data_IF_503613829958
#
_entry.id   IF_503613829958
#
_cell.length_a   1.000
_cell.length_b   1.000
_cell.length_c   1.000
_cell.angle_alpha   90.00
_cell.angle_beta   90.00
_cell.angle_gamma   90.00
#
_symmetry.space_group_name_H-M   'P 1'
#
loop_
_entity.id
_entity.type
_entity.pdbx_description
1 polymer ?
#
# COMPACT_ATOMS: atom_id res chain seq x y z
N UNK A 1 -23.47 27.07 0.61
CA UNK A 1 -24.94 27.81 0.61
C UNK A 1 -25.27 29.13 0.50
N UNK A 2 -25.06 29.70 -0.34
CA UNK A 2 -24.88 31.49 -0.44
C UNK A 2 -24.57 32.57 0.77
N UNK A 3 -24.17 32.05 1.92
CA UNK A 3 -23.42 33.01 3.34
C UNK A 3 -22.06 32.02 3.59
N UNK A 4 -21.82 33.56 3.70
CA UNK A 4 -20.49 33.42 4.75
C UNK A 4 -20.72 33.20 6.32
N UNK A 5 -19.76 31.65 7.14
CA UNK A 5 -19.77 31.46 7.96
C UNK A 5 -18.34 31.16 8.72
N UNK A 6 -18.30 31.92 9.83
CA UNK A 6 -17.22 32.34 10.59
C UNK A 6 -16.27 31.01 10.61
N UNK A 7 -15.50 30.87 10.89
CA UNK A 7 -14.58 29.63 10.88
C UNK A 7 -14.65 29.58 12.20
N UNK A 8 -14.37 28.38 13.03
CA UNK A 8 -14.39 28.00 15.00
C UNK A 8 -13.14 28.31 15.36
N UNK A 9 -12.62 29.37 15.63
CA UNK A 9 -11.06 28.83 16.79
C UNK A 9 -10.82 28.23 17.48
N UNK A 10 -9.91 27.25 17.46
CA UNK A 10 -9.70 26.05 18.59
C UNK A 10 -8.27 26.27 19.04
N UNK A 11 -8.22 26.44 20.53
CA UNK A 11 -7.23 26.26 21.20
C UNK A 11 -6.71 24.46 21.48
N UNK A 12 -5.86 24.00 20.93
CA UNK A 12 -5.91 22.67 21.41
C UNK A 12 -4.79 22.61 23.16
N UNK A 13 -4.16 23.83 23.36
CA UNK A 13 -3.27 23.73 24.30
C UNK A 13 -1.65 23.53 24.30
N UNK A 14 -0.82 23.11 24.77
CA UNK A 14 0.38 23.66 24.76
C UNK A 14 0.82 22.11 24.29
N UNK A 15 1.90 21.96 23.16
CA UNK A 15 2.53 20.83 23.47
C UNK A 15 3.95 21.19 23.59
N UNK A 16 5.06 20.35 24.50
CA UNK A 16 6.31 20.50 24.27
C UNK A 16 7.06 19.20 23.64
N UNK A 17 8.10 19.95 22.85
CA UNK A 17 8.93 18.85 22.08
C UNK A 17 10.17 19.13 22.09
N UNK A 18 10.96 17.81 22.26
CA UNK A 18 12.65 18.34 22.28
C UNK A 18 12.82 19.50 23.19
N UNK A 19 11.76 19.77 24.32
CA UNK A 19 12.30 21.15 25.33
C UNK A 19 11.59 22.41 24.91
N UNK A 20 11.36 22.57 23.69
CA UNK A 20 10.78 24.00 23.26
C UNK A 20 8.52 23.30 23.41
N UNK A 21 8.24 24.59 24.17
CA UNK A 21 6.88 24.37 23.70
C UNK A 21 6.60 25.48 23.44
N UNK A 22 5.29 25.00 22.43
CA UNK A 22 4.20 25.91 21.33
C UNK A 22 2.86 25.41 21.99
N UNK A 23 2.10 26.62 21.92
CA UNK A 23 0.82 26.78 21.61
C UNK A 23 0.70 26.31 20.39
N UNK A 24 -0.79 25.03 20.12
CA UNK A 24 -1.39 24.70 19.13
C UNK A 24 -2.81 25.23 19.14
N UNK A 25 -2.44 26.07 18.07
CA UNK A 25 -4.37 26.46 17.91
C UNK A 25 -4.43 25.82 16.32
N UNK A 26 -5.76 25.91 15.83
CA UNK A 26 -5.96 25.93 14.39
C UNK A 26 -7.74 26.14 14.55
N UNK A 27 -8.45 26.58 13.12
CA UNK A 27 -9.40 27.21 12.45
C UNK A 27 -10.11 25.56 12.10
N UNK A 28 -11.45 25.34 12.40
CA UNK A 28 -12.25 24.50 11.86
C UNK A 28 -13.36 25.12 11.03
N UNK A 29 -13.54 24.72 10.31
CA UNK A 29 -14.85 25.16 9.29
C UNK A 29 -16.03 24.03 9.57
N UNK A 30 -17.19 23.68 9.27
CA UNK A 30 -17.85 23.10 8.92
C UNK A 30 -17.86 21.62 8.46
N UNK A 31 -16.73 21.66 7.81
CA UNK A 31 -16.05 20.54 7.15
C UNK A 31 -14.69 19.73 7.65
N UNK A 32 -14.54 20.54 8.86
CA UNK A 32 -13.82 19.96 9.90
C UNK A 32 -12.25 20.72 10.58
N UNK A 33 -11.24 20.52 10.65
CA UNK A 33 -10.32 21.32 10.69
C UNK A 33 -9.56 22.02 9.93
N UNK A 34 -8.67 23.32 9.39
CA UNK A 34 -8.01 23.58 8.96
C UNK A 34 -6.80 23.20 8.34
N UNK A 35 -6.46 22.16 7.44
CA UNK A 35 -4.83 21.64 7.24
C UNK A 35 -3.62 22.92 7.31
N UNK A 36 -4.40 23.81 6.70
CA UNK A 36 -3.59 24.49 5.68
C UNK A 36 -4.48 25.85 4.64
N UNK A 37 -3.64 26.30 3.58
CA UNK A 37 -3.90 27.28 2.89
C UNK A 37 -3.81 27.58 1.57
N UNK A 38 -4.41 27.58 0.63
CA UNK A 38 -3.71 27.89 -1.09
C UNK A 38 -4.66 28.61 -1.52
N UNK A 39 -4.23 28.88 -2.79
CA UNK A 39 -4.19 30.25 -3.49
C UNK A 39 -5.43 29.86 -4.62
N UNK A 40 -6.86 30.34 -5.12
CA UNK A 40 -7.27 29.52 -6.63
C UNK A 40 -7.24 31.00 -6.96
N UNK A 41 -6.78 31.22 -8.40
CA UNK A 41 -7.18 32.99 -8.92
C UNK A 41 -6.81 34.02 -7.85
N UNK A 42 -5.73 33.68 -7.46
CA UNK A 42 -5.13 34.68 -6.36
C UNK A 42 -6.13 34.75 -5.04
N UNK A 43 -7.20 34.15 -4.65
CA UNK A 43 -7.96 34.45 -3.82
C UNK A 43 -7.04 32.95 -2.55
N UNK A 44 -7.42 33.72 -1.74
CA UNK A 44 -6.29 32.40 -0.26
C UNK A 44 -7.77 31.35 -0.26
N UNK A 45 -7.40 30.44 -0.44
CA UNK A 45 -8.91 29.30 0.55
C UNK A 45 -8.17 28.08 1.30
N UNK A 46 -9.06 28.13 1.92
CA UNK A 46 -8.72 27.10 3.70
C UNK A 46 -8.89 25.67 2.55
N UNK A 47 -7.90 25.26 3.31
CA UNK A 47 -8.07 23.23 2.94
C UNK A 47 -8.29 22.77 4.10
N UNK A 48 -9.85 22.62 4.74
CA UNK A 48 -9.98 21.70 5.82
C UNK A 48 -10.39 19.96 5.51
N UNK A 49 -10.12 19.31 6.19
CA UNK A 49 -10.70 17.69 6.45
C UNK A 49 -11.75 17.76 6.99
N UNK A 50 -12.37 16.38 5.80
CA UNK A 50 -14.18 16.24 6.32
C UNK A 50 -13.31 14.08 6.53
N UNK A 51 -13.76 14.13 7.90
CA UNK A 51 -13.84 12.73 7.94
C UNK A 51 -14.56 12.57 8.27
N UNK A 52 -15.95 11.62 7.59
CA UNK A 52 -17.04 10.64 8.25
C UNK A 52 -17.05 10.17 9.37
N UNK A 53 -16.46 9.49 10.08
CA UNK A 53 -16.09 9.01 11.15
C UNK A 53 -15.91 9.85 12.42
N UNK A 54 -15.91 11.19 12.18
CA UNK A 54 -15.51 12.09 12.96
C UNK A 54 -16.72 11.90 14.16
N UNK A 55 -16.47 11.92 15.46
CA UNK A 55 -17.22 11.94 16.54
C UNK A 55 -17.76 10.36 16.35
N UNK A 56 -17.64 9.75 16.07
CA UNK A 56 -18.21 8.18 16.16
C UNK A 56 -16.96 7.51 16.31
N UNK A 57 -15.96 7.53 16.87
CA UNK A 57 -14.73 6.66 17.22
C UNK A 57 -14.90 5.34 18.13
N UNK A 58 -15.74 5.84 18.87
CA UNK A 58 -16.44 4.93 20.10
C UNK A 58 -17.45 3.72 20.05
N UNK A 59 -18.20 4.28 18.93
CA UNK A 59 -18.96 3.32 18.43
C UNK A 59 -18.76 2.40 17.29
N UNK A 60 -16.96 2.14 17.47
CA UNK A 60 -16.60 1.26 16.66
C UNK A 60 -16.22 -0.07 17.53
N UNK A 61 -16.17 0.17 18.87
CA UNK A 61 -16.09 -0.96 20.12
C UNK A 61 -17.69 -1.33 19.87
N UNK A 62 -18.59 -0.77 19.50
CA UNK A 62 -19.84 -1.88 19.65
C UNK A 62 -19.91 -3.29 18.83
N UNK A 63 -19.14 -2.94 17.66
CA UNK A 63 -18.98 -4.57 16.81
C UNK A 63 -18.23 -5.51 17.72
N UNK A 64 -17.31 -5.25 18.59
CA UNK A 64 -16.51 -5.67 19.32
C UNK A 64 -17.06 -6.15 20.34
N UNK A 65 -17.77 -5.47 20.63
CA UNK A 65 -18.73 -5.82 22.40
C UNK A 65 -19.24 -7.07 22.43
N UNK A 66 -20.28 -7.02 21.14
CA UNK A 66 -21.57 -7.75 20.56
C UNK A 66 -20.42 -8.91 20.29
N UNK A 67 -19.14 -9.17 19.70
CA UNK A 67 -18.88 -10.47 19.25
C UNK A 67 -18.77 -11.30 20.87
N UNK A 68 -17.88 -10.48 22.10
CA UNK A 68 -17.02 -10.69 23.00
C UNK A 68 -18.16 -11.13 23.73
N UNK A 69 -20.16 -10.53 23.78
CA UNK A 69 -20.86 -10.99 24.76
C UNK A 69 -21.97 -12.09 23.65
N UNK A 70 -20.85 -12.88 22.53
CA UNK A 70 -22.20 -13.98 22.02
C UNK A 70 -22.81 -13.13 21.73
N UNK A 71 -23.60 -12.53 21.34
CA UNK A 71 -24.28 -11.59 20.45
C UNK A 71 -24.29 -11.66 19.40
N UNK A 72 -23.63 -12.36 18.49
CA UNK A 72 -23.11 -12.69 17.02
C UNK A 72 -22.70 -14.07 16.55
N UNK A 73 -24.11 -14.98 15.93
CA UNK A 73 -24.09 -16.40 16.16
C UNK A 73 -24.12 -16.80 14.46
N UNK A 74 -24.14 -15.89 13.79
CA UNK A 74 -23.84 -16.80 12.44
C UNK A 74 -23.16 -15.72 11.09
N UNK A 75 -23.20 -15.60 9.64
CA UNK A 75 -22.20 -14.82 9.28
C UNK A 75 -23.07 -13.25 8.79
N UNK A 76 -24.72 -13.46 8.79
CA UNK A 76 -25.31 -12.47 8.52
C UNK A 76 -25.40 -11.42 9.51
N UNK A 77 -25.50 -12.21 10.83
CA UNK A 77 -25.44 -11.13 12.47
C UNK A 77 -24.15 -10.41 12.45
N UNK A 78 -23.20 -11.48 11.65
CA UNK A 78 -21.54 -10.82 11.66
C UNK A 78 -21.55 -9.57 10.75
N UNK A 79 -22.49 -9.27 9.81
CA UNK A 79 -21.92 -8.84 8.67
C UNK A 79 -23.09 -7.44 9.09
N UNK A 80 -23.80 -7.74 9.30
CA UNK A 80 -24.96 -6.80 10.64
C UNK A 80 -23.94 -5.64 11.20
N UNK A 81 -23.54 -6.71 12.03
CA UNK A 81 -22.60 -6.27 13.36
C UNK A 81 -21.54 -5.47 12.56
N UNK A 82 -20.80 -5.62 11.78
CA UNK A 82 -19.74 -5.06 11.15
C UNK A 82 -20.20 -3.65 10.39
N UNK A 83 -21.14 -3.48 9.80
CA UNK A 83 -21.79 -2.41 9.42
C UNK A 83 -21.87 -1.10 10.02
N UNK A 84 -22.11 -1.45 11.55
CA UNK A 84 -22.51 -0.01 12.25
C UNK A 84 -20.75 0.53 12.84
N UNK A 85 -19.64 -0.45 12.12
CA UNK A 85 -18.28 0.32 12.50
C UNK A 85 -18.20 1.41 11.63
N UNK A 86 -18.33 2.49 12.48
CA UNK A 86 -18.19 4.03 11.30
C UNK A 86 -16.42 3.93 10.56
N UNK A 87 -15.50 3.49 10.94
CA UNK A 87 -14.44 2.89 10.16
C UNK A 87 -14.08 1.62 9.26
N UNK A 88 -13.21 2.08 8.08
CA UNK A 88 -13.13 1.33 7.13
C UNK A 88 -11.95 -0.19 7.37
N UNK A 89 -12.37 -0.98 7.91
CA UNK A 89 -12.28 -2.19 8.04
C UNK A 89 -12.41 -3.44 7.26
N UNK A 90 -11.69 -4.03 6.84
CA UNK A 90 -12.12 -5.68 6.56
C UNK A 90 -12.00 -6.98 7.63
N UNK A 91 -13.34 -7.12 8.12
CA UNK A 91 -14.22 -8.20 8.82
C UNK A 91 -14.23 -8.97 8.39
N UNK A 92 -13.08 -10.27 9.27
CA UNK A 92 -13.06 -11.87 8.41
C UNK A 92 -14.30 -12.55 9.26
N UNK A 93 -15.03 -13.27 8.81
CA UNK A 93 -15.58 -14.51 9.57
C UNK A 93 -15.79 -15.60 9.50
N UNK A 94 -15.27 -16.90 10.17
CA UNK A 94 -15.22 -17.94 10.28
C UNK A 94 -16.09 -19.08 10.84
N UNK A 95 -16.71 -19.76 10.63
CA UNK A 95 -17.15 -20.87 11.34
C UNK A 95 -16.94 -22.23 11.13
N UNK A 96 -17.79 -23.54 11.16
CA UNK A 96 -17.54 -25.03 10.61
C UNK A 96 -17.76 -25.12 8.66
N UNK A 97 -18.81 -24.18 9.09
CA UNK A 97 -20.02 -24.05 7.16
C UNK A 97 -19.31 -22.54 6.46
N UNK A 98 -18.88 -21.49 7.31
CA UNK A 98 -19.18 -20.48 6.36
C UNK A 98 -17.99 -19.60 6.36
N UNK A 99 -17.14 -19.36 5.40
CA UNK A 99 -16.08 -18.31 5.46
C UNK A 99 -16.74 -16.86 4.95
N UNK A 100 -16.43 -15.86 5.40
CA UNK A 100 -16.64 -14.42 5.07
C UNK A 100 -16.09 -13.20 4.93
N UNK A 101 -16.07 -12.06 4.14
CA UNK A 101 -15.78 -10.67 4.37
C UNK A 101 -16.98 -9.71 3.84
N UNK A 102 -16.38 -8.75 5.19
CA UNK A 102 -17.51 -7.48 4.93
C UNK A 102 -16.14 -5.99 4.96
N UNK A 103 -16.34 -5.13 4.46
CA UNK A 103 -15.80 -4.22 4.23
C UNK A 103 -16.72 -2.89 4.80
N UNK A 104 -16.13 -3.04 6.30
CA UNK A 104 -17.13 -1.53 6.49
C UNK A 104 -16.94 -0.11 6.45
N UNK A 105 -17.66 1.13 7.24
CA UNK A 105 -16.91 2.55 7.52
C UNK A 105 -17.94 3.42 6.36
N UNK A 106 -18.22 4.54 7.26
CA UNK A 106 -18.84 5.94 6.53
C UNK A 106 -18.39 5.93 5.56
N UNK A 107 -18.80 4.89 4.36
CA UNK A 107 -18.40 5.70 2.55
C UNK A 107 -19.24 6.41 2.22
N UNK A 108 -19.15 7.80 2.32
CA UNK A 108 -19.37 8.78 1.46
C UNK A 108 -19.86 8.75 -0.02
N UNK A 109 -21.53 8.93 0.11
CA UNK A 109 -21.89 9.10 -1.41
C UNK A 109 -21.45 10.69 -1.96
N UNK A 110 -20.67 10.84 -2.76
CA UNK A 110 -20.46 11.85 -3.60
C UNK A 110 -20.93 12.32 -4.53
N UNK A 111 -21.11 13.63 -5.00
CA UNK A 111 -22.00 14.22 -6.02
C UNK A 111 -21.30 13.69 -7.22
N UNK A 112 -21.70 13.56 -8.80
CA UNK A 112 -21.31 13.00 -9.81
C UNK A 112 -20.42 14.10 -10.68
N UNK A 113 -20.62 15.35 -9.75
CA UNK A 113 -20.07 16.12 -10.85
C UNK A 113 -18.21 16.53 -10.05
N UNK A 114 -17.68 15.63 -9.01
CA UNK A 114 -16.51 15.80 -7.86
C UNK A 114 -16.02 14.55 -8.77
N UNK A 115 -14.41 15.24 -8.63
CA UNK A 115 -13.14 13.96 -8.34
C UNK A 115 -12.53 13.64 -6.82
N UNK A 116 -12.89 12.63 -6.79
CA UNK A 116 -12.71 12.01 -5.28
C UNK A 116 -11.44 12.16 -5.17
N UNK A 117 -10.34 12.50 -5.94
CA UNK A 117 -8.69 12.68 -6.09
C UNK A 117 -8.52 13.84 -5.76
N UNK A 118 -9.39 14.85 -5.56
CA UNK A 118 -9.17 16.48 -5.58
C UNK A 118 -9.90 16.73 -4.20
N UNK A 119 -9.39 18.18 -4.07
CA UNK A 119 -9.84 19.12 -2.89
C UNK A 119 -11.34 19.46 -3.43
N UNK A 120 -12.36 19.26 -2.88
CA UNK A 120 -13.47 19.15 -3.25
C UNK A 120 -14.08 21.11 -2.80
N UNK A 121 -15.07 21.65 -3.35
CA UNK A 121 -15.03 22.91 -3.11
C UNK A 121 -16.05 22.97 -1.86
N UNK A 122 -15.81 23.46 -0.84
CA UNK A 122 -16.45 23.52 0.80
C UNK A 122 -17.69 24.75 0.55
N UNK A 123 -18.17 24.90 -0.79
CA UNK A 123 -19.55 26.30 -0.94
C UNK A 123 -20.81 25.46 -0.53
N UNK A 124 -21.29 24.21 -0.50
CA UNK A 124 -22.11 23.76 -0.35
C UNK A 124 -22.85 23.03 -1.24
N UNK A 125 -22.42 23.29 -2.39
CA UNK A 125 -22.98 22.69 -3.95
C UNK A 125 -23.00 21.08 -3.76
N UNK A 126 -21.71 21.04 -2.89
CA UNK A 126 -20.52 18.95 -3.46
C UNK A 126 -20.76 18.63 -2.14
N UNK A 127 -21.72 19.05 -1.58
CA UNK A 127 -21.72 18.24 -0.11
C UNK A 127 -22.04 16.85 -0.32
N UNK A 128 -21.70 15.43 0.46
CA UNK A 128 -22.04 13.94 0.40
C UNK A 128 -24.05 14.13 0.59
N UNK A 129 -24.04 13.38 -0.63
CA UNK A 129 -25.59 12.55 -0.34
C UNK A 129 -26.07 11.53 0.54
N UNK A 130 -25.13 11.69 1.94
CA UNK A 130 -25.44 10.10 2.76
C UNK A 130 -23.81 9.57 2.59
N UNK A 131 -24.31 7.90 3.20
CA UNK A 131 -23.40 7.20 3.09
C UNK A 131 -23.98 5.81 2.16
N UNK A 132 -23.25 5.20 1.89
CA UNK A 132 -23.39 3.51 1.37
C UNK A 132 -24.11 2.93 2.37
N UNK A 133 -25.09 2.35 1.31
CA UNK A 133 -26.05 1.09 2.27
C UNK A 133 -25.33 0.04 2.68
N UNK A 134 -25.63 -0.98 3.47
CA UNK A 134 -25.46 -2.10 3.70
C UNK A 134 -24.83 -2.97 2.14
N UNK A 135 -26.28 -3.39 1.52
CA UNK A 135 -26.10 -4.16 -0.06
C UNK A 135 -25.02 -3.43 -0.72
N UNK A 136 -24.36 -2.42 -0.68
CA UNK A 136 -23.40 -2.02 -0.98
C UNK A 136 -21.86 -1.78 -1.21
N UNK A 137 -21.44 -2.05 0.38
CA UNK A 137 -19.93 -2.77 1.09
C UNK A 137 -19.81 -3.50 0.16
N UNK A 138 -18.22 -3.73 -0.19
CA UNK A 138 -18.05 -5.05 -0.16
C UNK A 138 -18.17 -5.91 0.78
N UNK A 139 -18.75 -6.97 0.11
CA UNK A 139 -18.72 -8.09 0.98
C UNK A 139 -18.81 -9.73 0.41
N UNK A 140 -18.84 -10.32 1.09
CA UNK A 140 -18.49 -11.96 0.22
C UNK A 140 -18.75 -13.19 1.31
N UNK A 141 -19.47 -14.20 0.73
CA UNK A 141 -19.85 -15.03 1.28
C UNK A 141 -19.55 -16.41 0.54
N UNK A 142 -18.61 -17.82 1.19
CA UNK A 142 -17.98 -18.83 0.59
C UNK A 142 -17.53 -18.44 -0.74
N UNK A 143 -16.89 -17.77 -1.49
CA UNK A 143 -15.93 -17.63 -2.74
C UNK A 143 -16.37 -18.60 -3.37
N UNK A 144 -16.28 -19.30 -4.58
CA UNK A 144 -15.97 -20.79 -4.91
C UNK A 144 -14.52 -20.92 -5.16
N UNK A 145 -13.84 -19.85 -4.69
CA UNK A 145 -12.22 -20.28 -4.75
C UNK A 145 -12.00 -20.90 -3.30
N UNK A 146 -13.02 -20.95 -2.49
CA UNK A 146 -12.73 -22.07 -1.26
C UNK A 146 -11.77 -20.90 -0.40
N UNK A 147 -11.11 -20.19 -0.33
CA UNK A 147 -10.29 -18.86 0.30
C UNK A 147 -10.38 -17.60 0.26
N UNK A 148 -10.18 -16.58 1.11
CA UNK A 148 -10.46 -15.11 1.49
C UNK A 148 -8.50 -14.61 1.54
N UNK A 149 -8.73 -14.36 1.06
CA UNK A 149 -7.10 -13.64 1.81
C UNK A 149 -7.02 -11.80 1.32
N UNK A 150 -6.62 -11.20 2.19
CA UNK A 150 -6.52 -9.99 2.08
C UNK A 150 -4.90 -9.29 2.84
N UNK A 151 -4.32 -8.62 2.19
CA UNK A 151 -3.38 -7.53 2.98
C UNK A 151 -3.22 -6.56 2.43
N UNK A 152 -4.51 -5.63 2.86
CA UNK A 152 -4.65 -4.05 2.77
C UNK A 152 -5.14 -3.85 1.04
N UNK A 153 -5.30 -5.03 0.40
CA UNK A 153 -5.49 -5.21 -1.46
C UNK A 153 -7.08 -4.87 -1.34
N UNK A 154 -7.40 -4.11 -2.45
CA UNK A 154 -9.05 -3.87 -2.74
C UNK A 154 -9.70 -5.17 -2.37
N UNK A 155 -10.84 -4.73 -1.99
CA UNK A 155 -11.82 -5.42 -1.38
C UNK A 155 -12.52 -5.98 -3.05
N UNK A 156 -13.23 -5.10 -3.69
CA UNK A 156 -13.59 -5.64 -4.99
C UNK A 156 -13.07 -5.03 -6.27
N UNK A 157 -13.99 -5.53 -7.10
CA UNK A 157 -13.48 -4.91 -8.58
C UNK A 157 -13.87 -3.24 -8.50
N UNK A 158 -13.32 -2.14 -8.92
CA UNK A 158 -13.83 -1.06 -9.23
C UNK A 158 -13.46 -0.37 -7.74
N UNK A 159 -13.11 -1.04 -7.07
CA UNK A 159 -13.67 0.14 -5.04
C UNK A 159 -12.26 0.71 -5.45
N UNK A 160 -12.18 2.17 -4.84
CA UNK A 160 -11.86 3.01 -5.16
C UNK A 160 -10.25 3.13 -3.96
N UNK A 161 -9.04 3.74 -4.06
CA UNK A 161 -8.12 3.81 -2.71
C UNK A 161 -8.87 5.17 -1.99
N UNK A 162 -8.00 5.22 -0.59
CA UNK A 162 -8.39 6.26 0.14
C UNK A 162 -7.96 7.18 -0.37
N UNK A 163 -8.52 8.88 -0.33
CA UNK A 163 -8.18 9.73 -1.00
C UNK A 163 -6.87 10.43 -0.62
N UNK A 164 -6.38 10.10 0.78
CA UNK A 164 -5.05 10.13 1.32
C UNK A 164 -3.87 9.40 1.03
N UNK A 165 -4.35 7.87 0.98
CA UNK A 165 -3.33 7.12 0.30
C UNK A 165 -3.09 6.61 -1.16
N UNK A 166 -3.90 7.19 -2.28
CA UNK A 166 -3.88 6.95 -3.49
C UNK A 166 -3.75 5.86 -3.93
N UNK A 167 -3.37 4.67 -3.17
CA UNK A 167 -2.72 3.08 -2.88
C UNK A 167 -3.52 2.35 -2.61
N UNK A 168 -3.07 0.68 -2.89
CA UNK A 168 -3.86 -0.36 -1.89
C UNK A 168 -3.45 -1.17 -1.85
N UNK A 169 -2.77 -2.36 -1.36
CA UNK A 169 -1.67 -3.47 -0.64
C UNK A 169 -1.89 -4.22 -2.28
N UNK A 170 -0.60 -4.83 -2.41
CA UNK A 170 -0.62 -5.58 -3.42
C UNK A 170 -1.47 -6.67 -2.97
N UNK A 171 -1.81 -7.36 -4.20
CA UNK A 171 -2.75 -8.77 -4.25
C UNK A 171 -1.30 -9.72 -3.91
N UNK A 172 -0.97 -10.56 -2.60
CA UNK A 172 -0.33 -11.58 -2.72
C UNK A 172 -0.73 -13.01 -2.56
N UNK A 173 -0.97 -13.81 -2.79
CA UNK A 173 -1.96 -14.99 -2.74
C UNK A 173 -0.61 -16.15 -2.31
N UNK A 174 -0.04 -16.01 -1.60
CA UNK A 174 1.00 -16.81 -0.73
C UNK A 174 1.09 -17.73 0.79
N UNK A 175 0.94 -18.77 1.10
CA UNK A 175 0.83 -19.19 2.57
C UNK A 175 1.98 -17.91 3.31
N UNK A 176 1.28 -17.58 4.30
CA UNK A 176 2.03 -16.19 5.26
C UNK A 176 2.63 -16.63 5.46
N UNK A 177 3.69 -18.00 5.88
CA UNK A 177 5.17 -17.18 6.13
C UNK A 177 5.55 -17.28 4.66
N UNK A 178 5.51 -17.41 3.55
CA UNK A 178 6.18 -17.51 2.73
C UNK A 178 6.30 -15.93 2.15
N UNK A 179 5.12 -15.79 1.92
CA UNK A 179 4.86 -14.46 1.91
C UNK A 179 5.63 -13.27 2.88
N UNK A 180 6.01 -13.71 3.88
CA UNK A 180 6.31 -12.66 4.76
C UNK A 180 8.20 -12.84 5.19
N UNK A 181 8.35 -13.21 4.01
CA UNK A 181 9.99 -12.98 3.43
C UNK A 181 10.15 -12.55 1.94
N UNK A 182 9.22 -12.69 1.57
CA UNK A 182 9.30 -12.45 -0.30
C UNK A 182 9.55 -10.65 0.13
N UNK A 183 10.49 -10.35 -1.25
CA UNK A 183 10.19 -9.02 -1.77
C UNK A 183 9.36 -8.85 -2.57
N UNK A 184 8.53 -7.92 -2.58
CA UNK A 184 7.38 -7.66 -3.36
C UNK A 184 7.86 -7.14 -4.55
N UNK A 185 8.71 -6.47 -4.90
CA UNK A 185 9.27 -5.91 -6.06
C UNK A 185 9.14 -7.00 -7.13
N UNK A 186 10.26 -7.92 -5.96
CA UNK A 186 10.42 -9.40 -7.21
C UNK A 186 9.21 -10.62 -7.56
N UNK A 187 8.27 -10.32 -6.56
CA UNK A 187 7.13 -11.33 -6.35
C UNK A 187 6.22 -10.63 -7.75
N UNK A 188 6.11 -9.29 -7.85
CA UNK A 188 4.63 -8.70 -8.03
C UNK A 188 5.83 -8.09 -9.79
N UNK A 189 6.53 -6.86 -9.95
CA UNK A 189 7.38 -6.52 -10.91
C UNK A 189 8.05 -7.73 -11.83
N UNK A 190 9.05 -8.31 -11.56
CA UNK A 190 10.17 -9.01 -11.78
C UNK A 190 9.15 -9.70 -13.05
N UNK A 191 8.17 -10.65 -13.04
CA UNK A 191 7.85 -11.27 -13.98
C UNK A 191 7.32 -10.51 -15.39
N UNK A 192 6.78 -9.32 -15.00
CA UNK A 192 6.39 -8.26 -16.57
C UNK A 192 8.07 -7.93 -17.15
N UNK A 193 8.94 -7.15 -15.59
CA UNK A 193 10.07 -6.22 -16.12
C UNK A 193 11.17 -7.45 -16.93
N UNK A 194 11.31 -8.71 -16.46
CA UNK A 194 12.00 -10.24 -17.03
C UNK A 194 11.59 -10.04 -18.25
N UNK A 195 10.36 -10.32 -18.66
CA UNK A 195 9.93 -10.55 -20.18
C UNK A 195 10.16 -9.41 -20.52
N UNK A 196 10.13 -8.29 -20.48
CA UNK A 196 10.32 -7.14 -21.05
C UNK A 196 11.82 -6.99 -21.87
N UNK A 197 12.91 -7.44 -20.68
CA UNK A 197 14.28 -7.24 -20.88
C UNK A 197 14.82 -8.71 -21.77
N UNK A 198 14.57 -9.45 -21.56
CA UNK A 198 14.94 -10.58 -22.12
C UNK A 198 14.41 -10.64 -23.59
N UNK A 199 13.31 -9.58 -24.03
CA UNK A 199 12.97 -9.24 -25.29
C UNK A 199 13.99 -8.66 -26.28
N UNK A 200 15.04 -8.30 -25.52
CA UNK A 200 16.34 -7.90 -26.23
C UNK A 200 18.32 -7.87 -25.71
N UNK A 201 18.80 -7.27 -26.59
CA UNK A 201 19.84 -7.73 -25.86
C UNK A 201 20.54 -6.81 -24.69
N UNK A 202 20.75 -7.51 -23.73
CA UNK A 202 21.93 -6.38 -22.62
C UNK A 202 22.92 -5.90 -22.75
N UNK A 203 22.90 -4.80 -22.09
CA UNK A 203 24.22 -3.88 -22.30
C UNK A 203 25.61 -4.72 -22.13
N UNK A 204 25.64 -5.63 -21.00
CA UNK A 204 27.00 -6.33 -20.82
C UNK A 204 26.71 -7.39 -20.21
N UNK A 205 27.83 -8.52 -19.94
CA UNK A 205 27.29 -9.74 -19.45
C UNK A 205 27.14 -9.45 -18.09
N UNK A 206 27.43 -9.06 -17.41
CA UNK A 206 27.16 -8.39 -15.97
C UNK A 206 25.60 -7.86 -16.02
N UNK A 207 25.00 -7.09 -16.99
CA UNK A 207 23.70 -6.81 -16.90
C UNK A 207 22.67 -7.83 -17.03
N UNK A 208 22.79 -8.83 -18.69
CA UNK A 208 22.82 -9.99 -18.02
C UNK A 208 22.54 -11.10 -16.85
N UNK A 209 23.75 -11.58 -16.51
CA UNK A 209 23.87 -12.14 -15.07
C UNK A 209 22.90 -11.50 -14.44
N UNK A 210 23.04 -10.30 -14.08
CA UNK A 210 21.95 -9.85 -13.46
C UNK A 210 20.09 -9.52 -13.24
N UNK A 211 19.68 -9.61 -14.39
CA UNK A 211 18.84 -10.19 -14.72
C UNK A 211 18.67 -12.17 -14.71
N UNK A 212 19.38 -12.77 -14.76
CA UNK A 212 19.42 -14.31 -14.31
C UNK A 212 19.28 -14.32 -13.41
N UNK A 213 19.98 -13.83 -12.50
CA UNK A 213 20.11 -13.78 -10.97
C UNK A 213 18.59 -13.57 -10.10
N UNK A 214 17.83 -12.68 -10.82
CA UNK A 214 16.76 -12.01 -10.48
C UNK A 214 15.68 -12.85 -11.05
N UNK A 215 15.55 -13.63 -12.18
CA UNK A 215 14.40 -14.61 -12.58
C UNK A 215 14.84 -15.59 -11.45
N UNK A 216 16.24 -16.36 -11.31
CA UNK A 216 16.23 -17.67 -10.57
C UNK A 216 15.68 -17.43 -9.06
N UNK A 217 16.20 -15.85 -8.35
CA UNK A 217 15.81 -15.37 -7.17
C UNK A 217 13.77 -15.34 -7.04
N UNK A 218 13.16 -14.94 -7.92
CA UNK A 218 11.81 -14.96 -8.78
C UNK A 218 11.32 -16.44 -8.21
N UNK A 219 12.01 -17.48 -8.63
CA UNK A 219 11.99 -18.45 -9.30
C UNK A 219 11.73 -19.84 -7.57
N UNK A 220 12.43 -19.23 -6.59
CA UNK A 220 13.02 -19.20 -5.64
C UNK A 220 11.71 -18.76 -4.74
N UNK A 221 11.27 -18.08 -4.88
CA UNK A 221 10.19 -17.51 -3.74
C UNK A 221 10.50 -16.37 -3.29
N UNK A 222 11.77 -15.51 -3.82
CA UNK A 222 12.24 -14.19 -3.54
C UNK A 222 12.23 -14.10 -2.51
N UNK A 223 13.12 -14.85 -1.68
CA UNK A 223 13.27 -14.22 -0.08
C UNK A 223 14.22 -13.44 0.09
N UNK A 224 14.33 -12.94 1.06
CA UNK A 224 15.40 -12.10 1.94
C UNK A 224 15.81 -13.03 3.12
N UNK A 225 15.68 -13.65 3.38
CA UNK A 225 16.41 -14.45 4.71
C UNK A 225 17.78 -14.96 4.70
N UNK A 226 18.31 -13.95 5.57
CA UNK A 226 19.86 -14.63 5.63
C UNK A 226 19.85 -16.25 6.12
N UNK A 227 19.95 -17.23 5.37
CA UNK A 227 20.01 -18.43 5.66
C UNK A 227 21.22 -18.90 6.29
N UNK A 228 22.36 -18.03 6.09
CA UNK A 228 23.82 -18.66 6.86
C UNK A 228 24.16 -18.00 8.56
N UNK A 229 23.32 -16.88 8.68
CA UNK A 229 23.69 -16.11 9.96
C UNK A 229 24.81 -15.24 9.89
N UNK A 230 25.03 -15.00 8.73
CA UNK A 230 26.48 -13.86 8.48
C UNK A 230 25.83 -12.53 8.54
N UNK A 231 24.57 -12.20 8.70
CA UNK A 231 23.96 -10.65 8.48
C UNK A 231 23.97 -10.40 6.90
N UNK A 232 24.09 -11.25 5.95
CA UNK A 232 23.61 -10.88 5.11
C UNK A 232 22.62 -11.74 4.45
N UNK A 233 21.68 -11.34 3.47
CA UNK A 233 20.72 -11.91 2.29
C UNK A 233 21.24 -12.74 1.62
N UNK A 234 21.14 -13.80 2.04
CA UNK A 234 21.37 -15.03 0.91
C UNK A 234 21.65 -14.90 -0.66
N UNK A 235 20.07 -14.94 -0.59
CA UNK A 235 20.03 -14.52 -2.44
C UNK A 235 20.86 -13.06 -2.56
N UNK A 236 21.65 -13.21 -3.96
CA UNK A 236 22.10 -11.52 -4.42
C UNK A 236 21.25 -10.93 -5.01
N UNK A 237 19.98 -11.42 -5.64
CA UNK A 237 18.73 -10.74 -5.89
C UNK A 237 18.62 -9.16 -5.41
N UNK A 238 18.38 -10.01 -3.76
CA UNK A 238 17.87 -8.89 -3.15
C UNK A 238 19.01 -7.67 -2.91
N UNK A 239 20.48 -7.56 -3.14
CA UNK A 239 20.92 -6.31 -3.22
C UNK A 239 20.95 -6.09 -4.72
N UNK A 240 20.37 -6.90 -6.05
CA UNK A 240 20.04 -6.33 -7.17
C UNK A 240 19.14 -5.32 -7.36
N UNK A 241 17.82 -6.00 -6.92
CA UNK A 241 16.51 -5.36 -6.14
C UNK A 241 16.65 -3.93 -5.48
N UNK A 242 17.62 -4.42 -4.67
CA UNK A 242 17.82 -2.67 -3.64
C UNK A 242 18.55 -1.55 -4.40
N UNK A 243 19.37 -2.28 -5.54
CA UNK A 243 20.11 -1.03 -5.79
C UNK A 243 19.29 -0.49 -7.59
N UNK A 244 18.64 -1.39 -8.07
CA UNK A 244 17.98 -0.96 -9.19
C UNK A 244 16.88 -0.52 -9.43
N UNK A 245 15.88 -1.21 -8.04
CA UNK A 245 14.48 -0.39 -7.73
C UNK A 245 14.75 1.10 -7.40
N UNK A 246 14.83 2.24 -6.92
CA UNK A 246 15.03 3.74 -7.05
C UNK A 246 15.34 4.17 -8.53
N UNK A 247 16.23 3.29 -9.04
CA UNK A 247 16.93 3.48 -10.56
C UNK A 247 15.66 3.28 -11.79
N UNK A 248 14.56 2.24 -11.90
CA UNK A 248 13.86 1.93 -12.40
C UNK A 248 12.95 3.11 -12.60
N UNK A 249 12.39 3.01 -10.79
CA UNK A 249 11.02 3.88 -10.63
C UNK A 249 11.10 5.14 -11.27
N UNK A 250 12.54 6.18 -10.42
CA UNK A 250 12.48 7.03 -11.05
C UNK A 250 12.75 7.77 -12.45
N UNK A 251 13.22 6.84 -12.78
CA UNK A 251 13.59 6.83 -14.54
C UNK A 251 12.43 6.44 -15.42
N UNK A 252 11.56 5.41 -14.59
CA UNK A 252 10.15 5.70 -15.30
C UNK A 252 9.20 6.86 -15.26
N UNK A 253 8.96 7.26 -14.07
CA UNK A 253 8.37 8.15 -13.47
C UNK A 253 9.04 9.40 -14.44
N UNK A 254 9.88 9.99 -14.48
CA UNK A 254 10.89 10.69 -14.64
C UNK A 254 10.12 10.89 -16.66
N UNK A 255 10.21 10.04 -17.15
CA UNK A 255 9.70 10.29 -18.45
C UNK A 255 8.87 11.15 -18.83
N UNK A 256 7.92 11.15 -17.84
CA UNK A 256 6.83 12.12 -18.47
C UNK A 256 6.79 13.17 -16.79
N UNK A 257 6.56 12.72 -15.59
CA UNK A 257 6.48 13.56 -14.85
C UNK A 257 7.67 14.83 -14.70
N UNK A 258 9.38 14.45 -15.07
CA UNK A 258 10.18 14.65 -15.35
C UNK A 258 10.74 15.02 -13.82
N UNK A 259 12.04 15.67 -13.23
CA UNK A 259 12.60 15.18 -12.55
C UNK A 259 11.74 16.00 -10.83
N UNK A 260 11.37 16.97 -11.12
CA UNK A 260 10.55 18.02 -10.32
C UNK A 260 9.52 16.92 -9.79
N UNK A 261 8.63 17.01 -10.29
CA UNK A 261 7.32 16.24 -10.25
C UNK A 261 7.52 14.90 -9.66
N UNK A 262 8.14 14.22 -10.37
CA UNK A 262 8.66 13.00 -9.82
C UNK A 262 9.21 13.23 -8.12
N UNK A 263 10.15 13.73 -7.61
CA UNK A 263 10.24 14.17 -6.25
C UNK A 263 9.08 14.64 -5.42
N UNK A 264 8.04 15.54 -5.66
CA UNK A 264 7.34 15.54 -5.56
C UNK A 264 6.20 14.57 -5.55
N UNK A 265 6.47 13.59 -6.10
CA UNK A 265 5.31 12.35 -6.26
C UNK A 265 5.82 11.48 -4.81
N UNK A 266 7.58 11.21 -5.11
CA UNK A 266 7.97 10.45 -4.35
C UNK A 266 7.82 11.22 -2.68
N UNK A 267 7.57 12.12 -2.46
CA UNK A 267 7.08 12.94 -1.12
C UNK A 267 5.81 12.33 -0.39
N UNK A 268 4.63 12.37 -1.73
CA UNK A 268 3.60 12.19 -1.31
C UNK A 268 3.28 10.36 -0.95
N UNK A 269 3.56 9.54 -2.45
CA UNK A 269 3.64 8.42 -2.25
C UNK A 269 5.43 7.60 -1.97
N UNK A 270 5.73 6.82 -0.98
CA UNK A 270 6.69 6.05 -0.74
C UNK A 270 6.89 5.60 -2.06
N UNK A 271 8.56 5.71 -2.64
CA UNK A 271 8.90 4.95 -3.98
C UNK A 271 8.70 3.32 -3.79
N UNK A 272 8.98 3.63 -2.15
CA UNK A 272 9.48 1.63 -1.42
C UNK A 272 9.49 1.90 -0.41
N UNK A 273 8.66 1.34 0.64
CA UNK A 273 8.46 1.09 1.62
C UNK A 273 9.53 -0.36 2.18
N UNK A 274 11.52 0.12 2.15
CA UNK A 274 12.17 -1.01 2.57
C UNK A 274 11.83 -1.68 4.11
N UNK A 275 12.14 -2.84 4.18
CA UNK A 275 12.66 -3.17 5.90
C UNK A 275 13.38 -2.48 6.02
N UNK A 276 12.94 -2.22 7.56
CA UNK A 276 12.51 -3.24 8.38
C UNK A 276 10.80 -2.94 8.25
N UNK A 277 10.33 -1.86 6.97
CA UNK A 277 8.87 -1.30 7.26
C UNK A 277 8.15 -2.57 6.67
N UNK A 278 6.59 -2.33 6.19
CA UNK A 278 5.90 -3.19 5.52
C UNK A 278 5.78 -3.65 4.27
N UNK A 279 6.67 -2.69 3.27
CA UNK A 279 7.00 -3.18 1.93
C UNK A 279 5.28 -2.67 1.29
N UNK A 280 3.92 -2.28 2.37
CA UNK A 280 2.80 -1.93 1.48
C UNK A 280 2.94 -1.02 0.80
N UNK A 281 3.48 0.36 1.11
CA UNK A 281 4.09 1.60 0.10
C UNK A 281 4.35 1.51 -0.91
N UNK A 282 4.81 1.51 -2.11
CA UNK A 282 5.33 0.91 -3.30
C UNK A 282 4.77 1.27 -4.65
N UNK A 283 5.80 2.43 -5.67
CA UNK A 283 5.44 2.31 -7.05
C UNK A 283 5.26 1.08 -8.10
N UNK A 284 5.30 -0.29 -7.47
CA UNK A 284 5.08 -1.38 -8.11
C UNK A 284 3.95 -1.40 -8.84
N UNK A 285 2.90 -1.36 -8.51
CA UNK A 285 1.96 -1.46 -9.34
C UNK A 285 1.53 -0.65 -10.55
N UNK A 286 2.60 0.61 -9.94
CA UNK A 286 2.28 1.73 -11.40
C UNK A 286 3.03 1.32 -11.93
N UNK A 287 4.42 0.98 -12.02
CA UNK A 287 4.92 0.27 -12.84
C UNK A 287 4.72 -0.95 -14.03
N UNK A 288 4.19 -1.98 -13.13
CA UNK A 288 3.85 -3.31 -13.32
C UNK A 288 2.43 -2.95 -13.99
N UNK A 289 1.74 -2.30 -14.26
CA UNK A 289 0.63 -1.74 -14.87
C UNK A 289 1.23 -1.01 -16.57
N UNK A 290 2.10 -0.23 -16.56
CA UNK A 290 2.58 0.26 -17.77
C UNK A 290 3.43 -0.74 -18.46
N UNK A 291 4.35 -1.58 -17.30
CA UNK A 291 5.55 -2.50 -18.67
C UNK A 291 3.89 -3.49 -19.40
N UNK A 292 3.23 -3.56 -18.53
CA UNK A 292 2.12 -4.83 -18.96
C UNK A 292 1.57 -3.84 -20.43
N UNK A 293 1.14 -2.72 -20.34
CA UNK A 293 0.40 -2.32 -21.11
C UNK A 293 1.45 -1.87 -22.69
N UNK A 294 2.93 -1.36 -22.62
CA UNK A 294 4.06 -1.41 -23.15
C UNK A 294 3.70 -2.97 -23.94
N UNK A 295 4.13 -4.26 -23.31
CA UNK A 295 4.00 -5.22 -23.78
C UNK A 295 2.79 -5.82 -24.98
N UNK A 296 1.61 -4.95 -24.31
CA UNK A 296 0.44 -5.16 -25.42
C UNK A 296 -0.59 -6.69 -24.87
N UNK A 297 0.05 -6.72 -23.24
CA UNK A 297 -0.84 -7.29 -22.40
C UNK A 297 -1.94 -6.46 -22.17
N UNK A 298 -3.27 -7.81 -21.92
CA UNK A 298 -5.11 -7.10 -21.52
C UNK A 298 -4.67 -6.43 -19.91
N UNK A 299 -4.87 -4.71 -20.38
CA UNK A 299 -4.81 -4.47 -18.66
C UNK A 299 -5.83 -3.14 -18.50
N UNK A 300 -7.05 -3.45 -17.59
CA UNK A 300 -8.05 -2.62 -17.21
C UNK A 300 -7.44 -1.34 -16.73
N UNK A 301 -8.09 -0.31 -17.32
CA UNK A 301 -7.89 1.30 -16.82
C UNK A 301 -6.55 1.19 -16.93
N UNK A 302 -5.91 1.44 -18.28
CA UNK A 302 -4.59 1.58 -18.26
C UNK A 302 -4.56 3.01 -18.43
N UNK A 303 -3.30 3.74 -18.29
CA UNK A 303 -2.93 5.01 -17.96
C UNK A 303 -3.10 5.75 -19.67
N UNK A 304 -4.01 6.83 -19.37
CA UNK A 304 -3.89 7.78 -21.23
C UNK A 304 -2.66 8.09 -21.38
N UNK A 305 -1.67 8.29 -20.32
CA UNK A 305 -0.28 8.34 -20.92
C UNK A 305 0.43 7.38 -21.20
N UNK A 306 1.66 7.85 -21.82
CA UNK A 306 2.89 6.17 -21.82
C UNK A 306 4.15 6.52 -21.21
N UNK A 307 4.29 6.09 -20.20
CA UNK A 307 5.37 6.47 -19.16
C UNK A 307 7.01 5.84 -19.48
N UNK A 308 6.62 4.40 -19.48
CA UNK A 308 8.00 3.78 -20.25
C UNK A 308 7.81 3.85 -21.49
N UNK A 309 9.56 4.01 -22.14
CA UNK A 309 10.25 4.77 -23.35
C UNK A 309 9.04 5.41 -24.63
N UNK A 310 8.00 6.42 -24.01
CA UNK A 310 6.84 6.95 -24.48
C UNK A 310 5.85 5.94 -24.97
N UNK A 311 5.57 4.42 -24.42
CA UNK A 311 4.98 3.66 -25.52
C UNK A 311 5.82 3.15 -26.23
N UNK A 312 6.69 3.22 -26.67
CA UNK A 312 7.58 2.82 -27.76
C UNK A 312 8.61 1.32 -26.99
N UNK A 313 8.00 0.23 -26.77
CA UNK A 313 8.91 -0.95 -26.38
C UNK A 313 9.99 -0.96 -26.53
N UNK A 314 11.24 -0.86 -27.39
CA UNK A 314 12.55 -0.66 -27.96
C UNK A 314 13.11 0.45 -27.20
N UNK A 315 12.17 1.62 -26.83
CA UNK A 315 12.76 2.54 -26.11
C UNK A 315 12.52 2.19 -24.40
N UNK A 316 11.55 1.71 -23.71
CA UNK A 316 11.35 1.24 -22.71
C UNK A 316 12.11 0.33 -22.18
N UNK A 317 12.79 -0.62 -23.34
CA UNK A 317 13.82 -1.52 -22.46
C UNK A 317 14.87 -0.69 -22.73
N UNK A 318 15.61 -0.34 -23.86
CA UNK A 318 17.01 0.86 -23.16
C UNK A 318 16.93 1.45 -22.36
N UNK A 319 15.62 2.40 -21.53
CA UNK A 319 15.45 2.80 -20.16
C UNK A 319 15.89 2.04 -18.88
N UNK A 320 14.89 1.16 -19.02
CA UNK A 320 15.40 -0.26 -17.88
C UNK A 320 16.56 -0.65 -18.11
N UNK A 321 17.19 -1.25 -19.36
CA UNK A 321 18.51 -1.80 -19.15
C UNK A 321 19.58 -0.27 -18.92
N UNK A 322 19.34 0.93 -18.73
CA UNK A 322 20.57 1.82 -18.54
C UNK A 322 20.15 2.15 -17.62
N UNK A 323 19.08 1.71 -16.36
CA UNK A 323 18.80 1.74 -15.20
C UNK A 323 19.30 0.84 -14.14
N UNK A 324 19.43 -0.55 -14.85
CA UNK A 324 20.30 -2.09 -14.68
C UNK A 324 21.65 -2.04 -14.47
N UNK A 325 22.25 -1.17 -15.50
CA UNK A 325 23.62 -0.99 -15.98
C UNK A 325 23.81 -0.30 -14.58
N UNK A 326 23.31 1.27 -14.34
CA UNK A 326 24.09 2.16 -13.28
C UNK A 326 23.97 1.26 -11.65
N UNK A 327 22.91 0.46 -11.52
CA UNK A 327 22.64 -0.38 -10.50
C UNK A 327 24.00 -1.45 -10.12
N UNK A 328 24.01 -2.23 -11.27
CA UNK A 328 25.54 -3.16 -11.52
C UNK A 328 26.75 -2.46 -11.43
N UNK A 329 27.03 -1.32 -12.17
CA UNK A 329 28.20 -0.34 -11.75
C UNK A 329 28.12 0.19 -10.83
N UNK A 330 26.94 0.68 -9.83
CA UNK A 330 27.50 0.78 -7.96
C UNK A 330 27.65 -0.60 -7.79
N UNK A 331 26.53 -1.64 -7.45
CA UNK A 331 27.30 -2.84 -6.60
C UNK A 331 28.46 -3.44 -6.77
N UNK A 332 29.10 -3.38 -8.60
CA UNK A 332 30.43 -3.93 -8.79
C UNK A 332 31.48 -3.04 -8.09
N UNK A 333 31.24 -1.59 -7.85
CA UNK A 333 32.31 -0.79 -7.36
C UNK A 333 32.03 -0.89 -5.27
N UNK A 334 30.95 -1.34 -4.95
CA UNK A 334 31.24 -1.53 -3.69
C UNK A 334 31.20 -3.10 -3.01
N UNK A 335 31.06 -4.38 -3.46
CA UNK A 335 31.27 -5.13 -3.74
C UNK A 335 31.29 -6.30 -4.81
N UNK A 336 32.70 -5.89 -5.57
CA UNK A 336 33.79 -6.44 -6.53
C UNK A 336 32.48 -6.88 -7.90
N UNK A 337 33.42 -7.15 -8.51
CA UNK A 337 32.93 -7.44 -10.13
C UNK A 337 31.98 -8.66 -10.42
N UNK A 338 31.50 -9.71 -9.23
CA UNK A 338 30.90 -11.07 -9.66
C UNK A 338 29.55 -10.48 -9.10
N UNK A 339 28.51 -10.68 -9.96
CA UNK A 339 26.82 -10.45 -9.19
C UNK A 339 26.13 -11.40 -8.27
N UNK A 340 26.88 -12.65 -8.46
CA UNK A 340 26.46 -13.48 -7.91
C UNK A 340 26.92 -13.36 -6.26
N UNK A 341 27.97 -12.81 -5.95
CA UNK A 341 28.90 -12.15 -4.39
C UNK A 341 28.10 -11.12 -4.10
N UNK A 342 27.09 -10.41 -4.39
CA UNK A 342 26.17 -9.16 -4.26
C UNK A 342 25.44 -9.47 -2.74
N UNK A 343 25.53 -9.05 -1.76
CA UNK A 343 23.95 -9.38 -0.76
C UNK A 343 23.61 -7.85 0.02
N UNK A 344 22.46 -7.82 0.34
CA UNK A 344 22.18 -7.29 0.72
C UNK A 344 22.18 -7.15 2.47
N UNK A 345 22.06 -6.12 3.30
CA UNK A 345 22.76 -6.83 4.68
C UNK A 345 21.08 -7.15 5.24
N UNK A 346 21.17 -8.07 5.66
CA UNK A 346 20.08 -8.33 6.75
C UNK A 346 19.77 -7.77 8.16
N UNK A 347 21.57 -7.38 8.51
CA UNK A 347 21.43 -6.80 9.96
C UNK A 347 20.90 -5.25 10.11
N UNK A 348 20.44 -4.77 9.21
CA UNK A 348 19.50 -3.43 8.66
C UNK A 348 18.53 -3.32 8.73
N UNK A 349 17.75 -4.93 8.37
CA UNK A 349 16.33 -5.11 8.28
C UNK A 349 15.84 -5.92 9.36
N UNK A 350 16.86 -5.67 10.28
CA UNK A 350 16.54 -6.29 11.48
C UNK A 350 15.36 -5.66 12.14
N UNK A 351 14.13 -6.12 12.87
CA UNK A 351 13.20 -5.39 13.62
C UNK A 351 13.41 -4.86 14.77
N UNK A 352 13.06 -3.72 15.73
CA UNK A 352 13.46 -3.40 16.79
C UNK A 352 12.48 -2.93 17.44
N UNK A 353 11.85 -3.23 18.93
CA UNK A 353 10.81 -3.08 19.77
C UNK A 353 10.71 -1.65 19.96
N UNK A 354 10.14 -0.66 19.35
CA UNK A 354 10.10 0.68 19.52
C UNK A 354 9.17 0.86 21.41
N UNK A 355 9.80 1.85 22.50
CA UNK A 355 10.81 2.85 22.64
C UNK A 355 12.10 2.13 22.35
N UNK A 356 12.31 1.22 22.15
CA UNK A 356 13.76 1.02 22.19
C UNK A 356 14.31 0.50 23.69
N UNK A 357 13.68 0.21 24.86
CA UNK A 357 13.99 -0.31 26.37
C UNK A 357 14.50 -1.90 25.93
N UNK A 358 13.84 -2.44 25.10
CA UNK A 358 14.23 -4.00 24.91
C UNK A 358 14.90 -4.10 24.00
N UNK A 359 16.61 -4.45 24.73
CA UNK A 359 17.54 -5.23 23.61
C UNK A 359 17.06 -6.06 22.23
N UNK A 360 16.11 -6.78 22.65
CA UNK A 360 16.20 -7.65 21.61
C UNK A 360 16.17 -7.07 20.08
N UNK A 361 16.47 -7.83 19.06
CA UNK A 361 16.15 -7.34 17.86
C UNK A 361 15.92 -9.02 17.33
N UNK A 362 14.72 -8.79 16.31
CA UNK A 362 14.47 -9.94 15.65
C UNK A 362 14.74 -9.71 13.97
N UNK A 363 14.53 -11.47 13.39
CA UNK A 363 14.85 -10.93 11.90
C UNK A 363 13.85 -10.50 11.43
N UNK A 364 14.05 -10.02 10.31
CA UNK A 364 13.04 -9.17 9.61
C UNK A 364 12.18 -10.29 8.69
N UNK A 365 11.05 -9.90 9.39
CA UNK A 365 9.71 -10.30 8.41
C UNK A 365 8.41 -9.76 8.46
N UNK A 366 7.96 -9.78 6.96
CA UNK A 366 6.40 -8.57 6.85
C UNK A 366 5.60 -9.40 7.60
N UNK A 367 5.17 -9.51 8.99
CA UNK A 367 4.26 -10.07 9.65
C UNK A 367 3.23 -8.80 10.18
N UNK A 368 2.61 -8.92 10.75
CA UNK A 368 1.33 -8.36 12.10
C UNK A 368 2.57 -8.15 13.21
N UNK A 369 2.42 -6.80 13.54
CA UNK A 369 2.90 -6.69 15.10
C UNK A 369 2.86 -7.70 16.29
N UNK A 370 1.69 -8.24 16.44
CA UNK A 370 1.42 -8.13 17.61
C UNK A 370 0.72 -9.98 17.57
N UNK A 371 -0.07 -10.79 16.41
CA UNK A 371 -0.88 -12.31 16.77
C UNK A 371 -0.70 -12.73 15.52
N UNK A 372 -0.20 -14.12 15.08
CA UNK A 372 -0.75 -14.95 14.33
C UNK A 372 -1.31 -16.35 14.92
N UNK A 373 -2.32 -16.27 14.08
CA UNK A 373 -3.14 -17.37 14.52
C UNK A 373 -3.67 -18.71 13.36
N UNK A 374 -4.04 -19.94 13.85
CA UNK A 374 -4.23 -21.10 13.33
C UNK A 374 -5.36 -21.14 14.00
N UNK A 375 -6.21 -21.24 13.10
CA UNK A 375 -7.69 -21.76 13.95
C UNK A 375 -8.45 -22.91 12.96
N UNK A 376 -9.18 -23.81 13.35
CA UNK A 376 -10.02 -24.55 13.47
C UNK A 376 -11.39 -25.05 14.03
N UNK A 377 -12.52 -24.80 13.16
CA UNK A 377 -14.17 -25.12 14.06
C UNK A 377 -14.36 -26.56 12.95
N UNK A 378 -15.03 -27.70 13.93
CA UNK A 378 -15.34 -28.65 14.10
C UNK A 378 -17.27 -29.18 14.29
N UNK A 379 -17.69 -27.74 14.15
CA UNK A 379 -19.16 -27.64 14.63
C UNK A 379 -19.18 -26.39 15.53
N UNK A 380 -20.89 -26.20 15.17
CA UNK A 380 -21.41 -25.02 16.43
C UNK A 380 -21.54 -25.73 17.88
N UNK A 381 -21.70 -24.79 18.65
CA UNK A 381 -22.24 -25.44 19.58
C UNK A 381 -23.96 -25.56 20.23
N UNK A 382 -24.35 -26.66 20.88
CA UNK A 382 -26.14 -26.85 21.21
C UNK A 382 -26.47 -25.10 21.11
N UNK A 383 -27.53 -24.40 20.23
CA UNK A 383 -28.15 -23.53 20.25
C UNK A 383 -27.75 -22.57 19.49
N UNK A 384 -26.16 -22.51 18.90
CA UNK A 384 -25.96 -21.66 17.62
C UNK A 384 -26.48 -22.48 16.57
N UNK A 385 -27.31 -22.19 15.71
CA UNK A 385 -28.21 -22.32 14.07
C UNK A 385 -28.25 -21.70 13.20
#
# INVERSE_FOLDING_TARGET
NGRCRPMQFFDAGKLTNNGATSEVTFYRTVHGPVLGYARVNGRRVALAEKRASYGKDVLDLLFYYRLAHGQVHNIDQFFRAADQTPQTFNSFYMDDRNIGVFTSGLIPIRPRNVDPDLPIKGTGHEEWHGYTSFGNHPQGINPPSGQIVNWNNRPEAGYEAPSDNWSLGAVITSAMNAAATQDVREMLLEPVLSRLLHGGRAPSARDAQMLSLLDAWRSQGGSRLDRTGNGQVTAPGAAIMDAAWPLLARAWASAVLGPALTSQFARLESVYEAPPGGQETTWVPYLDKDLRTVLGMRVRGKYAVRYCGAGNLKRCRALLWAAMDRAGATLARTQGANPANWHSSATTERIRFIPGILPFTMRYTNRPTGIQQVLSFGGHAPGDG
#
